data_IF_418458668607
#
_entry.id   IF_418458668607
#
_cell.length_a   1.000
_cell.length_b   1.000
_cell.length_c   1.000
_cell.angle_alpha   90.00
_cell.angle_beta   90.00
_cell.angle_gamma   90.00
#
_symmetry.space_group_name_H-M   'P 1'
#
loop_
_entity.id
_entity.type
_entity.pdbx_description
1 polymer ?
#
# COMPACT_ATOMS: atom_id res chain seq x y z
N UNK A 1 11.08 17.10 -12.49
CA UNK A 1 11.10 15.89 -11.44
C UNK A 1 12.07 16.29 -10.41
N UNK A 2 11.57 16.65 -9.24
CA UNK A 2 12.13 16.34 -8.03
C UNK A 2 11.98 14.82 -7.24
N UNK A 3 12.76 14.51 -6.81
CA UNK A 3 13.15 13.62 -5.97
C UNK A 3 13.26 13.21 -5.08
N UNK A 4 12.84 13.10 -3.77
CA UNK A 4 13.03 12.83 -2.47
C UNK A 4 14.29 11.80 -1.97
N UNK A 5 14.71 11.45 -0.60
CA UNK A 5 15.08 10.58 -0.22
C UNK A 5 14.70 8.82 -0.45
N UNK A 6 14.83 8.14 -0.62
CA UNK A 6 14.60 6.94 -0.66
C UNK A 6 14.07 6.57 1.59
N UNK A 7 12.75 6.68 1.41
CA UNK A 7 12.48 5.87 2.44
C UNK A 7 12.11 4.03 2.07
N UNK A 8 12.69 3.50 3.28
CA UNK A 8 12.14 1.90 3.35
C UNK A 8 11.07 1.30 4.44
N UNK A 9 9.92 1.11 3.98
CA UNK A 9 9.26 1.05 4.87
C UNK A 9 8.41 -0.50 5.28
N UNK A 10 9.52 -1.23 3.97
CA UNK A 10 9.20 -2.84 4.40
C UNK A 10 10.86 -3.31 4.15
N UNK A 11 11.41 -3.42 5.16
CA UNK A 11 12.64 -3.82 5.50
C UNK A 11 12.68 -4.85 5.68
N UNK A 12 13.97 -5.95 5.03
CA UNK A 12 14.35 -7.62 5.31
C UNK A 12 14.98 -7.43 6.08
N UNK A 13 14.44 -8.47 7.02
CA UNK A 13 14.87 -9.24 8.28
C UNK A 13 16.01 -10.12 7.64
N UNK A 14 17.31 -10.37 8.34
CA UNK A 14 18.60 -11.34 8.07
C UNK A 14 18.06 -12.40 8.49
N UNK A 15 17.47 -13.42 7.56
CA UNK A 15 17.17 -14.94 8.06
C UNK A 15 17.86 -15.80 6.69
N UNK A 16 17.98 -16.77 6.49
CA UNK A 16 18.45 -18.17 5.69
C UNK A 16 17.50 -18.39 4.29
N UNK A 17 15.92 -18.23 4.96
CA UNK A 17 15.34 -19.21 3.84
C UNK A 17 13.94 -17.97 3.87
N UNK A 18 14.20 -17.48 2.39
CA UNK A 18 12.75 -16.24 2.39
C UNK A 18 11.39 -16.76 1.34
N UNK A 19 10.47 -16.76 1.46
CA UNK A 19 9.62 -17.02 -0.06
C UNK A 19 8.73 -14.83 0.00
N UNK A 20 9.22 -15.11 -0.98
CA UNK A 20 8.42 -13.96 -1.51
C UNK A 20 7.11 -13.81 -2.46
N UNK A 21 6.28 -13.28 -2.21
CA UNK A 21 4.88 -13.29 -2.69
C UNK A 21 4.44 -12.00 -3.27
N UNK A 22 4.23 -11.61 -4.55
CA UNK A 22 4.33 -10.83 -5.59
C UNK A 22 2.37 -10.65 -5.91
N UNK A 23 1.57 -9.89 -6.00
CA UNK A 23 0.81 -9.76 -6.57
C UNK A 23 0.82 -8.46 -7.10
N UNK A 24 0.43 -8.65 -8.80
CA UNK A 24 0.47 -7.45 -9.58
C UNK A 24 1.28 -6.28 -9.42
N UNK A 25 1.56 -5.29 -9.00
CA UNK A 25 2.05 -4.34 -9.22
C UNK A 25 3.24 -4.70 -8.42
N UNK A 26 2.88 -4.68 -7.22
CA UNK A 26 3.58 -5.58 -5.58
C UNK A 26 4.61 -6.47 -6.16
N UNK A 27 4.94 -6.79 -7.51
CA UNK A 27 6.25 -7.25 -7.90
C UNK A 27 7.63 -6.15 -7.92
N UNK A 28 7.16 -4.62 -7.37
CA UNK A 28 8.27 -4.42 -7.39
C UNK A 28 9.20 -4.20 -6.64
N UNK A 29 8.72 -4.30 -5.11
CA UNK A 29 9.55 -4.56 -3.75
C UNK A 29 9.87 -5.51 -3.58
N UNK A 30 9.29 -6.39 -4.14
CA UNK A 30 9.57 -7.96 -4.29
C UNK A 30 10.27 -8.17 -5.25
N UNK A 31 10.74 -7.81 -6.35
CA UNK A 31 11.66 -8.10 -7.23
C UNK A 31 12.81 -7.43 -6.43
N UNK A 32 13.01 -6.26 -6.07
CA UNK A 32 14.38 -5.54 -5.10
C UNK A 32 14.72 -6.35 -4.47
N UNK A 33 13.98 -6.70 -3.17
CA UNK A 33 14.32 -8.10 -2.78
C UNK A 33 14.49 -9.26 -2.95
N UNK A 34 14.23 -9.98 -4.00
CA UNK A 34 15.08 -11.11 -4.39
C UNK A 34 16.12 -11.38 -5.13
N UNK A 35 16.50 -9.89 -5.88
CA UNK A 35 18.04 -9.10 -6.77
C UNK A 35 18.95 -8.93 -5.64
N UNK A 36 18.64 -8.37 -4.45
CA UNK A 36 19.34 -8.42 -2.71
C UNK A 36 19.97 -9.66 -2.40
N UNK A 37 18.51 -10.58 -2.21
CA UNK A 37 18.83 -11.78 -1.70
C UNK A 37 19.89 -12.74 -2.29
N UNK A 38 19.61 -12.44 -3.69
CA UNK A 38 20.42 -13.61 -5.06
C UNK A 38 21.57 -13.18 -4.72
N UNK A 39 22.29 -11.88 -4.67
CA UNK A 39 23.50 -11.29 -4.68
C UNK A 39 24.05 -11.68 -3.33
N UNK A 40 23.49 -12.20 -2.49
CA UNK A 40 23.78 -12.48 -0.35
C UNK A 40 24.08 -13.48 -0.83
N UNK A 41 23.72 -14.47 -1.61
CA UNK A 41 23.77 -16.10 -1.91
C UNK A 41 22.52 -16.99 -0.70
N UNK A 42 21.22 -15.98 -0.31
CA UNK A 42 20.02 -16.42 0.23
C UNK A 42 19.24 -16.70 -0.28
N UNK A 43 18.80 -18.50 0.33
CA UNK A 43 18.02 -19.62 -0.24
C UNK A 43 16.39 -18.47 -0.38
N UNK A 44 15.80 -18.43 -1.37
CA UNK A 44 14.74 -17.66 -1.59
C UNK A 44 13.86 -18.82 -2.90
N UNK A 45 12.60 -18.15 -2.47
CA UNK A 45 11.52 -18.55 -3.76
C UNK A 45 10.74 -17.63 -4.16
N UNK A 46 10.09 -17.40 -5.45
CA UNK A 46 9.38 -16.20 -5.08
C UNK A 46 8.35 -16.93 -5.98
N UNK A 47 6.36 -16.18 -5.43
CA UNK A 47 5.17 -17.12 -6.20
C UNK A 47 5.11 -15.20 -6.55
N UNK A 48 4.53 -15.63 -7.72
CA UNK A 48 3.78 -14.17 -8.45
C UNK A 48 2.61 -14.20 -9.13
N UNK A 49 1.78 -13.46 -8.64
CA UNK A 49 0.65 -14.01 -9.21
C UNK A 49 -0.43 -12.86 -10.19
N UNK A 50 -0.98 -12.72 -10.74
CA UNK A 50 -1.26 -11.46 -11.53
C UNK A 50 -2.39 -12.10 -12.56
N UNK A 51 -2.85 -11.11 -13.43
CA UNK A 51 -4.12 -11.12 -14.35
C UNK A 51 -3.43 -11.81 -15.74
N UNK A 52 -2.81 -11.28 -16.17
CA UNK A 52 -1.98 -11.99 -17.53
C UNK A 52 -0.69 -11.81 -17.61
N UNK A 53 0.27 -12.86 -18.70
CA UNK A 53 1.25 -12.66 -18.82
C UNK A 53 1.71 -10.87 -19.20
N UNK A 54 1.06 -10.31 -20.05
CA UNK A 54 0.57 -8.45 -20.77
C UNK A 54 0.76 -7.75 -19.22
N UNK A 55 0.48 -7.92 -18.27
CA UNK A 55 0.14 -7.20 -17.22
C UNK A 55 1.23 -7.58 -16.10
N UNK A 56 2.04 -8.90 -16.26
CA UNK A 56 3.44 -9.14 -15.34
C UNK A 56 4.51 -7.97 -15.91
N UNK A 57 4.53 -7.14 -14.80
CA UNK A 57 5.62 -6.27 -14.39
C UNK A 57 6.98 -7.15 -14.35
N UNK A 58 8.34 -6.98 -14.84
CA UNK A 58 9.31 -7.89 -14.75
C UNK A 58 9.26 -8.92 -15.28
N UNK A 59 7.96 -9.91 -15.37
CA UNK A 59 7.83 -11.17 -15.71
C UNK A 59 9.20 -11.48 -16.92
N UNK A 60 10.00 -11.42 -17.86
CA UNK A 60 10.92 -12.01 -18.49
C UNK A 60 12.23 -11.64 -17.74
N UNK A 61 12.23 -11.03 -17.00
CA UNK A 61 13.80 -10.78 -16.33
C UNK A 61 13.54 -11.47 -15.46
N UNK A 62 12.29 -12.10 -14.08
CA UNK A 62 12.28 -12.91 -13.04
C UNK A 62 12.37 -14.59 -13.50
N UNK A 63 11.61 -14.68 -14.70
CA UNK A 63 11.47 -15.98 -15.00
C UNK A 63 13.26 -16.23 -15.37
N UNK A 64 13.75 -15.39 -15.96
CA UNK A 64 15.31 -16.13 -16.41
C UNK A 64 16.38 -15.75 -15.43
N UNK A 65 16.01 -15.17 -14.14
CA UNK A 65 17.46 -14.21 -13.26
C UNK A 65 16.73 -15.70 -12.06
N UNK A 66 15.76 -16.16 -12.05
CA UNK A 66 14.88 -16.83 -10.96
C UNK A 66 14.34 -18.74 -11.30
N UNK A 67 14.74 -18.95 -12.86
CA UNK A 67 14.32 -20.07 -13.05
C UNK A 67 14.37 -21.19 -11.94
N UNK A 68 13.59 -21.95 -11.65
CA UNK A 68 13.28 -22.99 -11.06
C UNK A 68 13.11 -22.08 -9.81
N UNK A 69 13.07 -21.65 -8.79
CA UNK A 69 12.81 -20.90 -7.76
C UNK A 69 11.85 -19.49 -8.30
N UNK A 70 11.11 -19.84 -9.05
CA UNK A 70 9.81 -18.79 -9.05
C UNK A 70 9.03 -19.59 -10.10
N UNK A 71 7.74 -19.41 -9.21
CA UNK A 71 6.39 -20.09 -9.47
C UNK A 71 5.63 -18.74 -10.25
N UNK A 72 4.43 -18.64 -11.41
CA UNK A 72 4.11 -17.79 -12.01
C UNK A 72 2.31 -17.95 -12.14
N UNK A 73 2.06 -17.42 -11.65
CA UNK A 73 0.49 -17.79 -11.88
C UNK A 73 -0.69 -16.52 -12.26
N UNK A 74 -1.43 -16.89 -13.76
CA UNK A 74 -2.08 -16.27 -13.75
C UNK A 74 -3.84 -16.45 -13.86
N UNK A 75 -4.75 -15.62 -13.43
CA UNK A 75 -5.92 -16.13 -13.14
C UNK A 75 -6.24 -15.91 -14.54
N UNK A 76 -6.41 -15.36 -15.35
CA UNK A 76 -7.20 -14.55 -16.03
C UNK A 76 -8.39 -13.81 -16.24
N UNK A 77 -8.45 -13.36 -15.15
CA UNK A 77 -9.92 -12.85 -14.73
C UNK A 77 -10.86 -13.77 -14.07
N UNK A 78 -10.43 -15.27 -13.73
CA UNK A 78 -11.61 -15.54 -13.74
C UNK A 78 -11.17 -15.59 -11.64
N UNK A 79 -12.15 -15.29 -11.05
CA UNK A 79 -12.03 -15.10 -9.53
C UNK A 79 -12.07 -16.68 -8.69
N UNK A 80 -12.24 -17.44 -9.00
CA UNK A 80 -12.25 -19.25 -8.96
C UNK A 80 -10.72 -19.42 -9.70
N UNK A 81 -9.86 -19.08 -10.43
CA UNK A 81 -8.49 -19.57 -10.66
C UNK A 81 -7.60 -18.57 -10.11
N UNK A 82 -7.60 -18.88 -8.22
CA UNK A 82 -6.86 -18.17 -7.60
C UNK A 82 -5.77 -19.20 -7.17
N UNK A 83 -4.70 -18.82 -7.33
CA UNK A 83 -3.00 -19.44 -6.58
C UNK A 83 -3.82 -20.28 -5.72
N UNK A 84 -3.53 -21.45 -4.93
CA UNK A 84 -3.52 -21.68 -3.89
C UNK A 84 -2.34 -21.89 -2.86
N UNK A 85 -2.23 -21.40 -1.91
CA UNK A 85 -0.96 -20.98 -1.02
C UNK A 85 -0.83 -21.81 0.22
N UNK A 86 -2.32 -23.07 0.54
CA UNK A 86 -2.29 -24.16 1.12
C UNK A 86 -0.93 -24.62 1.50
N UNK A 87 -0.30 -25.54 0.42
CA UNK A 87 0.88 -26.27 0.98
C UNK A 87 2.06 -25.33 0.89
N UNK A 88 2.09 -23.87 0.51
CA UNK A 88 3.10 -23.22 0.99
C UNK A 88 3.52 -22.51 2.27
N UNK A 89 1.79 -22.58 2.88
CA UNK A 89 2.20 -21.90 4.18
C UNK A 89 1.44 -22.57 5.28
N UNK A 90 0.62 -23.89 5.16
CA UNK A 90 -0.17 -24.67 6.28
C UNK A 90 1.33 -25.27 7.20
N UNK A 91 2.22 -25.54 6.89
CA UNK A 91 3.47 -25.85 7.84
C UNK A 91 4.21 -24.55 7.74
N UNK A 92 4.56 -23.97 9.36
CA UNK A 92 5.70 -23.40 10.25
C UNK A 92 6.75 -23.79 9.48
N UNK A 93 7.81 -22.99 8.72
CA UNK A 93 9.14 -23.01 8.68
C UNK A 93 9.92 -21.83 8.62
N UNK A 94 11.33 -22.13 8.92
CA UNK A 94 11.87 -21.15 9.36
C UNK A 94 12.56 -19.91 8.30
N UNK A 95 11.36 -20.15 7.34
CA UNK A 95 11.17 -19.07 6.42
C UNK A 95 10.52 -17.73 6.57
N UNK A 96 11.21 -16.94 6.00
CA UNK A 96 9.92 -15.53 6.27
C UNK A 96 9.61 -15.59 5.49
N UNK A 97 8.32 -14.70 5.02
CA UNK A 97 7.73 -15.10 4.10
C UNK A 97 6.82 -13.11 3.52
N UNK A 98 7.83 -12.72 3.02
CA UNK A 98 7.24 -11.17 2.81
C UNK A 98 6.49 -10.86 1.63
N UNK A 99 5.53 -10.86 1.44
CA UNK A 99 4.18 -10.46 0.79
C UNK A 99 3.86 -8.64 0.12
N UNK A 100 3.24 -8.58 -1.29
CA UNK A 100 2.97 -7.70 -1.32
C UNK A 100 2.01 -7.53 -2.31
N UNK A 101 0.79 -6.94 -2.43
CA UNK A 101 -0.16 -7.07 -3.27
C UNK A 101 -1.56 -6.41 -2.99
N UNK A 102 -2.50 -6.98 -3.52
CA UNK A 102 -3.93 -6.48 -3.14
C UNK A 102 -3.97 -7.39 -1.77
N UNK A 103 -5.43 -6.49 -1.51
CA UNK A 103 -6.01 -6.72 -0.26
C UNK A 103 -6.32 -8.12 -0.07
N UNK A 104 -7.04 -8.77 -0.81
CA UNK A 104 -7.57 -10.10 -0.72
C UNK A 104 -6.55 -11.17 -1.15
N UNK A 105 -5.95 -10.53 -1.43
CA UNK A 105 -3.86 -11.90 -1.47
C UNK A 105 -3.28 -11.58 -0.21
N UNK A 106 -3.35 -10.46 0.28
CA UNK A 106 -2.63 -10.46 1.51
C UNK A 106 -3.81 -10.45 2.95
N UNK A 107 -5.26 -10.75 2.68
CA UNK A 107 -5.89 -10.93 3.69
C UNK A 107 -6.01 -12.94 4.11
N UNK A 108 -6.03 -13.32 2.39
CA UNK A 108 -5.41 -15.06 2.39
C UNK A 108 -4.44 -15.67 2.86
N UNK A 109 -3.07 -14.95 2.78
CA UNK A 109 -2.22 -15.08 3.08
C UNK A 109 -2.01 -15.22 4.28
N UNK A 110 -2.55 -14.13 5.77
CA UNK A 110 -2.82 -14.01 6.58
C UNK A 110 -3.61 -14.82 7.31
N UNK A 111 -4.83 -15.72 7.03
CA UNK A 111 -5.79 -16.66 6.87
C UNK A 111 -4.77 -17.92 7.07
N UNK A 112 -3.51 -18.06 5.91
CA UNK A 112 -3.43 -19.28 5.88
C UNK A 112 -2.09 -19.53 7.10
N UNK A 113 -1.49 -17.86 6.86
CA UNK A 113 -0.06 -17.97 8.32
C UNK A 113 -0.50 -17.69 9.40
N UNK A 114 -2.28 -17.40 9.76
CA UNK A 114 -2.38 -17.50 11.34
C UNK A 114 -1.28 -17.92 12.91
N UNK A 115 -1.23 -19.23 12.22
CA UNK A 115 -0.76 -19.85 13.32
C UNK A 115 1.05 -19.75 13.27
N UNK A 116 1.20 -19.15 12.38
CA UNK A 116 3.07 -19.02 12.13
C UNK A 116 3.28 -18.44 13.73
N UNK A 117 4.44 -17.93 13.98
CA UNK A 117 5.18 -17.01 15.31
C UNK A 117 5.17 -15.80 14.26
N UNK A 118 5.27 -15.08 15.09
CA UNK A 118 4.81 -13.42 15.28
C UNK A 118 6.24 -13.44 14.42
N UNK A 119 6.48 -12.10 13.78
CA UNK A 119 7.64 -11.58 13.07
C UNK A 119 8.05 -12.71 11.75
N UNK A 120 7.24 -13.46 11.37
CA UNK A 120 7.64 -14.73 10.52
C UNK A 120 7.04 -13.97 9.02
N UNK A 121 5.80 -13.20 8.74
CA UNK A 121 5.08 -12.73 7.65
C UNK A 121 4.96 -11.68 7.84
N UNK A 122 5.66 -10.63 6.78
CA UNK A 122 5.65 -9.55 6.44
C UNK A 122 4.74 -9.18 5.01
N UNK A 123 4.03 -7.78 5.95
CA UNK A 123 3.40 -7.30 4.78
C UNK A 123 3.81 -5.84 3.86
N UNK A 124 3.70 -5.35 3.25
CA UNK A 124 3.43 -3.49 2.52
C UNK A 124 1.96 -3.91 1.56
N UNK A 125 2.11 -2.65 1.86
CA UNK A 125 0.11 -2.82 1.04
C UNK A 125 0.71 -1.24 0.27
N UNK A 126 0.62 -1.57 -0.94
CA UNK A 126 0.97 -0.75 -1.92
C UNK A 126 -0.37 0.03 -2.59
N UNK A 127 -1.25 -0.33 -2.09
CA UNK A 127 -3.14 0.17 -2.55
C UNK A 127 -2.76 1.59 -2.33
N UNK A 128 -2.78 2.67 -2.92
CA UNK A 128 -3.15 4.35 -3.21
C UNK A 128 -5.22 3.89 -2.53
N UNK A 129 -4.98 4.16 -1.40
CA UNK A 129 -6.52 3.71 -1.08
C UNK A 129 -7.42 5.00 -2.16
N UNK A 130 -8.42 4.31 -2.65
CA UNK A 130 -9.06 4.97 -3.81
C UNK A 130 -9.31 6.74 -3.32
N UNK A 131 -8.71 7.53 -3.92
CA UNK A 131 -8.77 9.13 -3.13
C UNK A 131 -10.36 9.69 -3.76
N UNK A 132 -10.79 9.70 -5.01
CA UNK A 132 -11.61 9.85 -5.82
C UNK A 132 -12.69 8.37 -5.72
N UNK A 133 -14.39 8.47 -4.91
CA UNK A 133 -15.18 7.03 -5.42
C UNK A 133 -16.16 7.94 -6.12
N UNK A 134 -17.05 7.24 -6.60
CA UNK A 134 -18.24 7.58 -7.36
C UNK A 134 -19.12 8.71 -6.92
N UNK A 135 -19.47 8.38 -5.50
CA UNK A 135 -20.11 8.99 -4.48
C UNK A 135 -19.50 10.51 -3.87
N UNK A 136 -18.11 10.53 -4.40
CA UNK A 136 -18.03 11.74 -3.77
C UNK A 136 -18.54 13.11 -3.87
N UNK A 137 -18.82 14.14 -3.17
CA UNK A 137 -19.25 15.36 -3.56
C UNK A 137 -18.21 16.27 -3.10
N UNK A 138 -18.20 17.50 -3.60
CA UNK A 138 -17.54 18.67 -3.14
C UNK A 138 -17.64 19.30 -1.72
N UNK A 139 -16.87 19.72 -1.16
CA UNK A 139 -16.78 20.08 0.21
C UNK A 139 -16.10 21.15 0.25
N UNK A 140 -15.87 22.23 1.31
CA UNK A 140 -15.35 23.02 1.53
C UNK A 140 -14.34 22.90 2.61
N UNK A 141 -13.11 23.56 2.63
CA UNK A 141 -11.89 23.40 3.86
C UNK A 141 -11.24 24.68 4.27
N UNK A 142 -11.74 25.36 5.56
CA UNK A 142 -11.18 26.54 5.95
C UNK A 142 -9.74 25.81 6.54
N UNK A 143 -8.66 26.68 6.38
CA UNK A 143 -7.08 26.61 6.75
C UNK A 143 -7.52 27.68 7.86
N UNK A 144 -7.11 27.47 9.26
CA UNK A 144 -7.28 28.30 10.58
C UNK A 144 -6.71 29.42 10.37
N UNK A 145 -5.33 29.04 10.26
CA UNK A 145 -4.05 30.44 10.17
C UNK A 145 -4.37 31.29 9.19
N UNK A 146 -4.58 30.84 7.92
CA UNK A 146 -4.37 31.99 7.38
C UNK A 146 -6.22 32.71 6.97
N UNK A 147 -6.91 31.89 7.41
CA UNK A 147 -8.43 32.32 7.30
C UNK A 147 -8.70 31.78 5.65
N UNK A 148 -8.09 31.64 4.77
CA UNK A 148 -8.56 30.76 3.57
C UNK A 148 -9.41 29.82 3.28
N UNK A 149 -10.55 29.82 2.73
CA UNK A 149 -11.31 28.26 2.28
C UNK A 149 -10.67 28.05 0.99
N UNK A 150 -10.86 27.15 0.69
CA UNK A 150 -10.57 26.11 -0.50
C UNK A 150 -11.60 25.18 -0.78
N UNK A 151 -11.87 24.83 -1.70
CA UNK A 151 -12.77 23.89 -2.48
C UNK A 151 -12.03 23.07 -3.07
N UNK A 152 -12.68 22.09 -2.26
CA UNK A 152 -12.25 20.10 -2.78
C UNK A 152 -13.64 19.74 -3.53
N UNK A 153 -12.88 19.66 -4.86
CA UNK A 153 -14.27 18.47 -5.92
C UNK A 153 -14.00 17.52 -5.79
N UNK A 154 -15.56 16.85 -6.34
CA UNK A 154 -15.29 15.29 -6.00
C UNK A 154 -14.54 14.63 -6.63
N UNK A 155 -13.85 15.08 -7.53
CA UNK A 155 -12.71 14.39 -8.11
C UNK A 155 -11.07 14.50 -7.34
N UNK A 156 -11.17 15.30 -6.48
CA UNK A 156 -9.40 15.44 -6.01
C UNK A 156 -9.58 15.47 -4.64
N UNK A 157 -8.26 14.67 -4.12
CA UNK A 157 -8.18 15.22 -3.07
C UNK A 157 -7.96 16.33 -2.20
N UNK A 158 -8.04 16.76 -0.66
CA UNK A 158 -7.43 17.75 0.13
C UNK A 158 -6.32 18.10 -0.56
N UNK A 159 -5.22 17.44 -0.27
CA UNK A 159 -3.85 17.68 -0.26
C UNK A 159 -3.96 18.42 -2.23
N UNK A 160 -4.22 17.67 -3.11
CA UNK A 160 -4.15 18.57 -4.73
C UNK A 160 -5.10 19.63 -4.48
N UNK A 161 -5.96 19.98 -3.97
CA UNK A 161 -6.77 21.46 -4.07
C UNK A 161 -5.81 22.26 -3.51
N UNK A 162 -5.15 22.24 -2.48
CA UNK A 162 -4.57 22.78 -1.37
C UNK A 162 -3.79 23.42 -1.79
N UNK A 163 -2.71 22.22 -2.72
CA UNK A 163 -1.40 22.63 -3.53
C UNK A 163 -1.49 23.19 -4.77
N UNK A 164 -2.94 23.30 -5.85
CA UNK A 164 -3.07 23.75 -6.33
C UNK A 164 -3.57 25.36 -6.11
N UNK A 165 -4.68 25.53 -4.77
CA UNK A 165 -3.94 27.24 -4.45
C UNK A 165 -3.29 27.65 -3.93
N UNK A 166 -2.01 26.99 -3.84
CA UNK A 166 -0.64 27.10 -3.44
C UNK A 166 0.54 27.04 -2.59
N UNK A 167 -0.83 26.22 -1.42
CA UNK A 167 -0.32 26.05 0.16
C UNK A 167 0.48 24.57 0.21
N UNK A 168 1.52 25.01 0.99
CA UNK A 168 2.64 24.04 1.17
C UNK A 168 2.18 23.17 2.04
N UNK A 169 2.43 21.89 1.38
CA UNK A 169 1.88 20.72 2.07
C UNK A 169 2.97 19.86 2.09
N UNK A 170 2.79 18.48 3.51
CA UNK A 170 3.68 17.45 3.49
C UNK A 170 3.08 15.95 3.06
N UNK A 171 3.35 15.45 2.07
CA UNK A 171 3.80 14.38 1.69
C UNK A 171 4.25 13.26 1.04
N UNK A 172 4.05 11.93 1.07
CA UNK A 172 5.24 10.77 0.88
C UNK A 172 4.33 10.02 -0.43
N UNK A 173 3.47 9.13 0.26
CA UNK A 173 2.78 7.75 -0.12
C UNK A 173 1.69 8.82 -1.44
N UNK A 174 1.13 9.17 -0.84
CA UNK A 174 -0.12 9.98 -1.71
C UNK A 174 -1.59 8.54 -1.47
N UNK A 175 -1.23 7.68 -0.61
CA UNK A 175 -2.04 6.75 -0.61
C UNK A 175 -2.63 6.00 0.82
N UNK A 176 -2.76 7.13 1.60
CA UNK A 176 -3.32 7.00 3.35
C UNK A 176 -2.25 5.79 4.35
N UNK A 177 -0.81 5.10 3.65
CA UNK A 177 -0.06 4.32 4.20
C UNK A 177 0.84 4.79 5.39
N UNK A 178 1.88 6.31 4.60
CA UNK A 178 2.95 6.91 5.48
C UNK A 178 2.37 7.55 6.55
N UNK A 179 1.48 8.14 6.96
CA UNK A 179 1.52 9.36 7.63
C UNK A 179 1.39 10.63 7.70
N UNK A 180 2.44 10.86 6.35
CA UNK A 180 3.30 12.82 6.28
C UNK A 180 2.51 12.95 6.49
N UNK A 181 1.50 13.02 5.61
CA UNK A 181 0.44 14.09 5.36
C UNK A 181 -0.68 14.53 6.45
N UNK A 182 -0.38 14.04 7.82
CA UNK A 182 -1.64 13.89 8.93
C UNK A 182 -1.66 15.34 9.27
N UNK A 183 -2.85 15.66 9.24
CA UNK A 183 -2.97 17.23 9.35
C UNK A 183 -4.24 17.38 10.71
N UNK A 184 -4.07 17.83 11.78
CA UNK A 184 -5.07 18.21 12.48
C UNK A 184 -5.88 19.04 12.20
N UNK A 185 -7.27 18.25 12.50
CA UNK A 185 -8.57 18.64 12.21
C UNK A 185 -9.61 18.98 13.54
N UNK A 186 -9.60 20.56 13.37
CA UNK A 186 -10.32 21.14 14.52
C UNK A 186 -11.63 21.49 14.35
N UNK A 187 -12.56 21.17 13.38
CA UNK A 187 -14.33 21.35 12.88
C UNK A 187 -14.44 20.52 12.04
N UNK A 188 -15.62 19.93 12.11
CA UNK A 188 -16.42 18.87 11.06
C UNK A 188 -16.01 17.46 11.29
N UNK A 189 -16.64 16.92 10.20
CA UNK A 189 -16.72 15.41 10.79
C UNK A 189 -16.00 14.38 8.79
N UNK A 190 -14.81 14.02 9.04
CA UNK A 190 -14.39 13.25 8.52
C UNK A 190 -14.46 12.12 7.83
N UNK A 191 -14.39 11.62 6.39
CA UNK A 191 -14.44 10.58 5.99
C UNK A 191 -12.98 9.75 6.01
N UNK A 192 -12.74 9.24 7.00
CA UNK A 192 -11.48 8.85 7.32
C UNK A 192 -11.18 7.36 6.01
N UNK A 193 -10.25 7.81 5.06
CA UNK A 193 -10.35 6.85 4.54
C UNK A 193 -8.94 5.79 4.22
N UNK A 194 -7.81 6.41 5.17
CA UNK A 194 -6.36 6.17 5.41
C UNK A 194 -6.23 4.68 6.42
N UNK A 195 -5.32 4.39 6.46
CA UNK A 195 -4.50 3.04 7.17
C UNK A 195 -4.10 3.23 8.36
N UNK A 196 -3.95 4.44 8.68
CA UNK A 196 -2.64 4.97 9.74
C UNK A 196 -3.51 5.40 11.15
N UNK A 197 -4.91 5.86 11.12
CA UNK A 197 -5.11 6.48 12.56
C UNK A 197 -5.86 5.37 12.98
N UNK A 198 -5.28 5.49 14.32
CA UNK A 198 -6.17 4.77 15.36
C UNK A 198 -7.46 5.38 15.23
N UNK A 199 -8.57 4.72 16.31
CA UNK A 199 -9.79 5.42 16.08
C UNK A 199 -9.71 6.63 17.29
N UNK A 200 -8.85 6.72 18.14
CA UNK A 200 -9.11 7.70 19.31
C UNK A 200 -8.34 8.82 18.27
N UNK A 201 -7.14 8.73 17.00
CA UNK A 201 -6.76 9.86 16.38
C UNK A 201 -8.04 10.84 15.94
N UNK A 202 -9.02 9.89 14.72
CA UNK A 202 -9.96 9.73 14.25
C UNK A 202 -11.09 11.00 14.51
N UNK A 203 -10.66 11.99 15.55
CA UNK A 203 -11.60 12.83 15.98
C UNK A 203 -11.15 14.39 15.83
N UNK A 204 -9.40 13.98 15.74
CA UNK A 204 -8.70 15.61 15.42
C UNK A 204 -7.74 15.38 14.85
N UNK A 205 -7.66 14.29 14.14
CA UNK A 205 -6.19 14.08 12.74
C UNK A 205 -7.39 14.08 11.55
N UNK A 206 -6.85 14.15 10.37
CA UNK A 206 -6.89 13.79 9.19
C UNK A 206 -5.84 13.42 8.38
N UNK A 207 -5.67 12.25 7.25
CA UNK A 207 -4.84 12.48 6.64
C UNK A 207 -5.45 13.11 5.13
N UNK A 208 -4.96 14.01 4.65
CA UNK A 208 -5.23 14.91 3.76
C UNK A 208 -5.30 14.16 2.30
N UNK A 209 -4.36 13.23 1.65
CA UNK A 209 -3.88 12.99 0.82
C UNK A 209 -5.21 11.82 0.68
N UNK A 210 -6.27 11.17 1.38
CA UNK A 210 -7.11 9.93 0.67
C UNK A 210 -8.14 10.81 1.83
N UNK A 211 -8.48 11.40 2.88
CA UNK A 211 -9.95 11.62 3.83
C UNK A 211 -10.36 12.64 3.01
N UNK A 212 -11.78 12.77 2.98
CA UNK A 212 -12.81 13.59 2.68
C UNK A 212 -13.41 14.14 3.88
N UNK A 213 -14.39 15.00 3.13
CA UNK A 213 -15.46 15.55 4.53
C UNK A 213 -17.07 14.79 4.16
N UNK A 214 -17.18 13.62 5.29
CA UNK A 214 -18.66 13.68 5.36
C UNK A 214 -19.64 14.07 5.22
N UNK A 215 -19.41 15.09 5.35
CA UNK A 215 -20.54 16.92 4.98
C UNK A 215 -19.66 18.33 5.27
N UNK A 216 -20.31 18.95 3.75
CA UNK A 216 -20.34 20.49 4.34
C UNK A 216 -18.65 20.76 4.05
N UNK A 217 -18.18 21.22 5.80
CA UNK A 217 -16.98 22.01 5.40
C UNK A 217 -16.05 21.10 6.62
N UNK A 218 -14.64 21.33 6.26
CA UNK A 218 -13.86 20.84 7.45
C UNK A 218 -12.97 22.15 7.65
N UNK A 219 -12.44 22.32 9.32
CA UNK A 219 -11.77 23.17 9.65
C UNK A 219 -10.29 22.96 9.87
N UNK A 220 -9.15 22.74 9.60
CA UNK A 220 -7.63 22.11 9.35
C UNK A 220 -6.55 23.35 10.02
N UNK A 221 -5.91 22.92 11.05
CA UNK A 221 -4.87 23.79 11.81
C UNK A 221 -3.73 24.07 10.51
N UNK A 222 -4.05 25.20 9.68
CA UNK A 222 -2.72 24.99 8.14
C UNK A 222 -2.63 26.13 8.54
#
# INVERSE_FOLDING_TARGET
MNIEHPENDFPLTDVQKYLLIAGGIGITPIYSMARYLDKKGKMLRIIYVSRSAEESAYLDELMKDFEGRIIVHHDDGDPNAVYDFWDDLVTPRATHVFCCGPKPLMEEIKAFSGHWPEGRVHFEDFKPVDVVRQDDVAFEVELKKSGQTVTVPEDRSILEALRDAGFATSSSCESGTCGTCKTRLLEGEADHRDMVLMEEEKGSQIMICVSRAKSGRLVLDL
#
